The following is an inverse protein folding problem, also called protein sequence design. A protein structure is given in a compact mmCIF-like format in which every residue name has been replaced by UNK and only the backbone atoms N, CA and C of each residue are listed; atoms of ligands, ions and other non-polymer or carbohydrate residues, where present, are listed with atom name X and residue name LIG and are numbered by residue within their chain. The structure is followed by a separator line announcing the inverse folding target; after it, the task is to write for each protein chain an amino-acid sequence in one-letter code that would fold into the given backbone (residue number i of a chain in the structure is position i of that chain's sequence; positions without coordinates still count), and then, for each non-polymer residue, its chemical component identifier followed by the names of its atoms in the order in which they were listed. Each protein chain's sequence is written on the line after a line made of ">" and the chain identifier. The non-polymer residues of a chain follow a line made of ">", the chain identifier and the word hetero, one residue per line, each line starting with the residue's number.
data_IF_832753357947
#
_entry.id   IF_832753357947
#
_cell.length_a   1.000
_cell.length_b   1.000
_cell.length_c   1.000
_cell.angle_alpha   90.00
_cell.angle_beta   90.00
_cell.angle_gamma   90.00
#
_symmetry.space_group_name_H-M   'P 1'
#
loop_
_entity.id
_entity.type
_entity.pdbx_description
1 polymer ?
#
# COMPACT_ATOMS: atom_id res chain seq x y z
N UNK A 1 -2.25 15.42 8.97
CA UNK A 1 -0.92 15.72 8.75
C UNK A 1 0.19 15.62 7.34
N UNK A 2 0.71 16.69 6.90
CA UNK A 2 1.07 16.67 5.65
C UNK A 2 2.51 15.47 5.47
N UNK A 3 2.18 15.25 4.59
CA UNK A 3 3.29 14.12 4.40
C UNK A 3 4.08 15.43 3.90
N UNK A 4 5.54 14.48 3.87
CA UNK A 4 6.56 14.98 3.76
C UNK A 4 7.20 15.11 1.96
N UNK A 5 5.88 14.89 1.54
CA UNK A 5 6.19 14.86 -0.08
C UNK A 5 4.60 14.94 -0.76
N UNK A 6 4.78 15.67 -1.89
CA UNK A 6 3.27 15.83 -2.69
C UNK A 6 3.49 15.55 -3.84
N UNK A 7 4.22 14.53 -4.46
CA UNK A 7 3.88 13.48 -5.70
C UNK A 7 4.57 12.79 -5.52
N UNK A 8 4.66 11.51 -6.52
CA UNK A 8 5.07 10.25 -6.54
C UNK A 8 6.37 10.65 -6.75
N UNK A 9 7.01 11.16 -7.35
CA UNK A 9 9.07 11.17 -7.55
C UNK A 9 9.49 11.70 -6.22
N UNK A 10 8.94 12.62 -5.13
CA UNK A 10 9.34 13.07 -3.99
C UNK A 10 9.39 11.62 -2.74
N UNK A 11 8.30 11.04 -2.72
CA UNK A 11 7.94 10.07 -2.38
C UNK A 11 9.22 8.79 -3.12
N UNK A 12 9.37 8.50 -4.11
CA UNK A 12 10.12 7.77 -4.49
C UNK A 12 12.03 8.23 -3.65
N UNK A 13 12.42 8.95 -3.74
CA UNK A 13 13.40 10.13 -3.29
C UNK A 13 13.39 9.32 -2.03
N UNK A 14 12.42 10.28 -1.10
CA UNK A 14 12.50 9.69 0.07
C UNK A 14 12.82 8.55 0.39
N UNK A 15 11.50 7.10 0.08
CA UNK A 15 11.80 5.85 0.25
C UNK A 15 13.17 5.23 -0.43
N UNK A 16 13.62 5.74 -1.00
CA UNK A 16 15.11 5.40 -1.91
C UNK A 16 16.00 5.60 -1.02
N UNK A 17 16.40 6.90 -0.31
CA UNK A 17 16.78 7.68 1.05
C UNK A 17 17.17 6.51 2.01
N UNK A 18 15.67 5.94 2.22
CA UNK A 18 15.41 5.10 4.05
C UNK A 18 16.04 3.71 3.11
N UNK A 19 15.84 3.37 2.33
CA UNK A 19 16.99 1.90 1.82
C UNK A 19 18.24 1.70 1.98
N UNK A 20 18.29 2.71 0.94
CA UNK A 20 19.98 3.08 1.16
C UNK A 20 20.72 2.92 2.61
N UNK A 21 20.30 3.87 3.31
CA UNK A 21 20.81 3.88 4.88
C UNK A 21 20.18 3.07 5.71
N UNK A 22 19.56 1.61 5.00
CA UNK A 22 18.64 0.48 6.16
C UNK A 22 19.59 -0.93 6.21
N UNK A 23 20.10 -0.71 7.42
CA UNK A 23 21.08 -2.07 7.39
C UNK A 23 20.28 -3.43 7.42
N UNK A 24 20.92 -3.87 5.91
CA UNK A 24 20.59 -5.17 5.66
C UNK A 24 20.56 -6.51 6.16
N UNK A 25 21.24 -6.57 7.35
CA UNK A 25 21.46 -7.61 8.00
C UNK A 25 20.74 -7.65 9.19
N UNK A 26 19.85 -6.18 9.39
CA UNK A 26 19.07 -6.13 10.31
C UNK A 26 18.04 -6.86 10.31
N UNK A 27 17.53 -6.50 8.69
CA UNK A 27 16.00 -6.59 8.03
C UNK A 27 15.67 -7.01 6.94
N UNK A 28 16.48 -8.67 7.09
CA UNK A 28 16.93 -9.01 5.56
C UNK A 28 15.29 -9.24 4.61
N UNK A 29 14.26 -9.92 5.14
CA UNK A 29 13.26 -9.50 4.32
C UNK A 29 12.74 -8.11 3.68
N UNK A 30 13.00 -7.16 4.41
CA UNK A 30 12.46 -5.88 4.04
C UNK A 30 13.40 -5.35 3.05
N UNK A 31 14.80 -5.73 3.00
CA UNK A 31 15.22 -5.22 1.99
C UNK A 31 15.56 -6.43 1.17
N UNK A 32 14.68 -7.63 0.85
CA UNK A 32 14.21 -8.22 -0.44
C UNK A 32 12.90 -7.78 -0.95
N UNK A 33 11.90 -7.78 -0.03
CA UNK A 33 11.16 -6.74 -0.68
C UNK A 33 11.41 -5.00 -1.41
N UNK A 34 12.36 -4.58 -0.97
CA UNK A 34 12.94 -3.40 -1.59
C UNK A 34 13.32 -3.44 -2.27
N UNK A 35 14.44 -4.47 -2.41
CA UNK A 35 15.35 -5.09 -3.93
C UNK A 35 14.06 -5.25 -5.01
N UNK A 36 13.45 -6.30 -5.08
CA UNK A 36 12.77 -7.25 -5.98
C UNK A 36 10.84 -6.61 -5.95
N UNK A 37 11.02 -5.58 -5.54
CA UNK A 37 9.22 -4.68 -5.36
C UNK A 37 9.38 -3.51 -6.08
N UNK A 38 9.85 -2.38 -4.69
CA UNK A 38 10.13 -1.42 -4.55
C UNK A 38 10.81 -0.80 -5.87
N UNK A 39 11.99 -1.26 -5.80
CA UNK A 39 13.24 -0.67 -6.54
C UNK A 39 12.94 -1.32 -7.81
N UNK A 40 12.02 -1.63 -8.50
CA UNK A 40 12.06 -2.26 -9.54
C UNK A 40 11.02 -0.75 -10.54
N UNK A 41 11.58 -0.57 -11.83
CA UNK A 41 11.05 0.36 -12.68
C UNK A 41 9.44 -0.12 -12.80
N UNK A 42 8.38 1.30 -12.52
CA UNK A 42 6.82 0.85 -12.97
C UNK A 42 6.41 0.65 -11.56
N UNK A 43 7.03 0.38 -10.29
CA UNK A 43 6.24 -0.06 -9.29
C UNK A 43 5.49 1.27 -8.71
N UNK A 44 4.31 1.71 -9.23
CA UNK A 44 3.27 2.99 -8.30
C UNK A 44 2.69 2.15 -7.16
N UNK A 45 4.03 3.27 -6.14
CA UNK A 45 3.13 2.91 -4.29
C UNK A 45 1.46 3.88 -4.25
N UNK A 46 1.57 4.31 -5.12
CA UNK A 46 0.38 5.45 -5.41
C UNK A 46 -0.77 4.73 -5.25
N UNK A 47 -0.91 3.35 -6.44
CA UNK A 47 -1.79 2.50 -6.63
C UNK A 47 -2.61 1.59 -5.77
N UNK A 48 -0.85 1.34 -4.49
CA UNK A 48 -1.27 0.16 -3.41
C UNK A 48 -2.34 1.56 -2.43
N UNK A 49 -1.89 2.39 -2.05
CA UNK A 49 -2.70 3.06 -0.88
C UNK A 49 -4.12 3.05 -1.27
N UNK A 50 -4.69 3.16 -2.27
CA UNK A 50 -6.25 3.20 -2.86
C UNK A 50 -7.24 2.00 -2.62
N UNK A 51 -6.00 0.66 -2.88
CA UNK A 51 -6.16 -0.68 -2.72
C UNK A 51 -6.32 -1.03 -1.18
N UNK A 52 -5.16 -0.70 -0.53
CA UNK A 52 -5.33 -0.84 1.27
C UNK A 52 -6.03 -0.16 1.76
N UNK A 53 -6.61 1.01 1.68
CA UNK A 53 -7.52 1.76 2.19
C UNK A 53 -8.96 1.12 1.80
N UNK A 54 -9.23 0.66 0.53
CA UNK A 54 -10.24 0.09 0.57
C UNK A 54 -10.34 -1.24 1.30
N UNK A 55 -9.59 -2.05 1.26
CA UNK A 55 -9.52 -3.58 2.43
C UNK A 55 -10.25 -2.88 3.48
N UNK A 56 -8.84 -2.01 4.23
CA UNK A 56 -9.74 -1.80 5.86
C UNK A 56 -10.74 -1.01 5.73
N UNK A 57 -11.43 -0.29 5.16
CA UNK A 57 -13.03 0.22 4.98
C UNK A 57 -13.84 -0.91 5.04
N UNK A 58 -13.84 -1.84 3.61
CA UNK A 58 -14.27 -3.44 3.71
C UNK A 58 -14.46 -4.12 5.03
N UNK A 59 -13.74 -4.63 5.65
CA UNK A 59 -13.23 -4.44 7.06
C UNK A 59 -13.62 -4.47 8.38
N UNK A 60 -14.19 -3.24 8.13
CA UNK A 60 -14.90 -1.99 8.94
C UNK A 60 -16.28 -2.19 8.98
N UNK A 61 -16.75 -2.54 7.84
CA UNK A 61 -18.35 -2.91 7.67
C UNK A 61 -18.27 -3.98 6.87
N UNK A 62 -18.30 -5.27 7.99
CA UNK A 62 -18.56 -6.44 7.70
C UNK A 62 -20.03 -6.95 7.44
N UNK A 63 -21.16 -5.54 7.71
CA UNK A 63 -22.62 -6.40 7.21
C UNK A 63 -23.21 -5.79 6.56
N UNK A 64 -22.19 -5.23 5.18
CA UNK A 64 -22.92 -3.99 4.31
C UNK A 64 -23.20 -5.42 2.88
N UNK A 65 -21.85 -6.48 2.93
CA UNK A 65 -22.01 -7.30 1.91
C UNK A 65 -23.35 -8.38 1.90
N UNK A 66 -23.67 -7.96 2.86
CA UNK A 66 -24.95 -9.81 3.11
C UNK A 66 -26.28 -8.99 2.56
N UNK A 67 -26.59 -7.61 2.12
CA UNK A 67 -28.46 -7.13 2.08
C UNK A 67 -28.67 -6.89 0.37
N UNK A 68 -27.67 -7.43 -0.98
CA UNK A 68 -28.04 -7.37 -2.00
C UNK A 68 -28.17 -8.79 -2.78
N UNK A 69 -29.22 -10.02 -1.94
CA UNK A 69 -29.55 -10.87 -2.22
C UNK A 69 -31.65 -11.53 -2.14
N UNK A 70 -32.29 -10.79 -1.38
CA UNK A 70 -33.55 -10.98 -0.90
C UNK A 70 -34.93 -10.29 -1.01
N UNK A 71 -34.74 -9.13 -2.08
CA UNK A 71 -36.10 -9.01 -2.64
C UNK A 71 -36.47 -9.15 -3.72
N UNK A 72 -36.96 -10.60 -4.17
CA UNK A 72 -37.66 -11.21 -5.47
C UNK A 72 -38.30 -12.61 -4.41
N UNK A 73 -39.72 -12.63 -4.89
CA UNK A 73 -40.68 -13.48 -3.45
C UNK A 73 -41.00 -12.34 -2.65
N UNK A 74 -42.60 -12.27 -2.81
CA UNK A 74 -43.76 -12.43 -3.55
C UNK A 74 -44.84 -11.42 -4.12
#
# INVERSE_FOLDING_TARGET
>A
MSLPFSDSAGLDEVAGAILREMPADAYPHLTELATEHVLKPGYAYADEFTFGISLILDALHPDEDETEGAEGVS
#
